data_IF_291469338872
#
_entry.id   IF_291469338872
#
_cell.length_a   1.000
_cell.length_b   1.000
_cell.length_c   1.000
_cell.angle_alpha   90.00
_cell.angle_beta   90.00
_cell.angle_gamma   90.00
#
_symmetry.space_group_name_H-M   'P 1'
#
loop_
_entity.id
_entity.type
_entity.pdbx_description
1 polymer ?
#
# COMPACT_ATOMS: atom_id res chain seq x y z
N UNK A 1 24.55 0.07 -78.65
CA UNK A 1 25.75 -0.10 -77.98
C UNK A 1 24.90 -0.24 -76.28
N UNK A 2 25.62 -1.41 -75.46
CA UNK A 2 25.17 -1.90 -74.41
C UNK A 2 25.22 -0.47 -73.34
N UNK A 3 24.05 -0.79 -72.48
CA UNK A 3 22.92 -0.37 -70.65
C UNK A 3 24.23 -0.35 -70.28
N UNK A 4 24.80 0.00 -69.21
CA UNK A 4 25.05 -0.27 -67.50
C UNK A 4 24.30 1.18 -66.39
N UNK A 5 23.42 0.24 -65.97
CA UNK A 5 22.80 1.22 -65.02
C UNK A 5 23.62 1.01 -63.52
N UNK A 6 23.89 2.43 -63.63
CA UNK A 6 24.55 2.49 -62.28
C UNK A 6 23.21 2.59 -61.01
N UNK A 7 23.30 1.30 -60.09
CA UNK A 7 22.73 0.85 -58.85
C UNK A 7 23.25 1.88 -57.61
N UNK A 8 22.89 2.42 -56.98
CA UNK A 8 23.44 3.29 -55.85
C UNK A 8 22.46 2.74 -54.91
N UNK A 9 23.43 2.00 -53.96
CA UNK A 9 22.83 1.11 -52.60
C UNK A 9 22.74 2.17 -51.32
N UNK A 10 21.97 2.54 -50.68
CA UNK A 10 21.83 3.25 -49.74
C UNK A 10 22.17 2.34 -48.64
N UNK A 11 23.67 2.13 -48.43
CA UNK A 11 24.18 1.51 -47.13
C UNK A 11 23.56 1.58 -46.01
N UNK A 12 22.51 0.96 -45.42
CA UNK A 12 22.17 1.66 -43.85
C UNK A 12 23.08 1.87 -42.68
N UNK A 13 22.61 2.50 -41.46
CA UNK A 13 23.37 2.94 -40.73
C UNK A 13 23.94 1.57 -39.24
N UNK A 14 23.48 0.64 -40.02
CA UNK A 14 23.83 -1.22 -39.64
C UNK A 14 25.05 -1.11 -40.06
N UNK A 15 25.80 -0.40 -40.98
CA UNK A 15 27.49 -1.15 -41.27
C UNK A 15 28.22 -0.21 -40.77
N UNK A 16 28.06 0.63 -40.92
CA UNK A 16 29.02 1.81 -39.91
C UNK A 16 28.78 1.03 -38.23
N UNK A 17 28.10 0.93 -37.67
CA UNK A 17 28.28 0.34 -36.37
C UNK A 17 28.70 -0.90 -36.23
N UNK A 18 28.88 -1.82 -37.54
CA UNK A 18 29.94 -2.80 -37.29
C UNK A 18 31.45 -2.54 -37.21
N UNK A 19 31.62 -1.76 -38.48
CA UNK A 19 33.60 -1.23 -39.06
C UNK A 19 33.67 -0.34 -37.16
N UNK A 20 32.72 -0.12 -36.05
CA UNK A 20 32.98 0.68 -35.47
C UNK A 20 33.88 -0.29 -34.36
N UNK A 21 32.95 -1.28 -34.09
CA UNK A 21 33.05 -2.58 -33.43
C UNK A 21 34.40 -3.31 -33.55
N UNK A 22 34.67 -3.74 -34.97
CA UNK A 22 36.33 -4.53 -35.50
C UNK A 22 37.27 -3.25 -35.12
N UNK A 23 37.26 -1.68 -35.23
CA UNK A 23 38.19 -1.02 -34.56
C UNK A 23 38.84 -1.21 -32.79
N UNK A 24 37.49 -1.49 -32.09
CA UNK A 24 37.38 -2.07 -30.61
C UNK A 24 38.51 -3.09 -30.65
N UNK A 25 38.42 -4.23 -31.42
CA UNK A 25 38.64 -5.53 -31.05
C UNK A 25 39.87 -5.93 -31.99
N UNK A 26 40.62 -4.45 -32.95
CA UNK A 26 41.70 -4.75 -33.01
C UNK A 26 42.78 -4.13 -32.37
N UNK A 27 42.31 -3.19 -31.44
CA UNK A 27 43.22 -2.65 -30.53
C UNK A 27 43.52 -3.39 -29.12
N UNK A 28 42.58 -4.30 -28.99
CA UNK A 28 43.14 -5.76 -28.03
C UNK A 28 43.32 -6.59 -28.30
N UNK A 29 43.81 -6.87 -30.01
CA UNK A 29 44.39 -7.98 -30.18
C UNK A 29 45.75 -7.08 -30.50
N UNK A 30 46.81 -6.31 -30.24
CA UNK A 30 47.78 -5.91 -30.41
C UNK A 30 48.53 -5.83 -28.47
N UNK A 31 47.12 -6.27 -27.84
CA UNK A 31 48.24 -6.23 -26.20
C UNK A 31 48.12 -7.63 -26.03
N UNK A 32 48.82 -8.68 -26.48
CA UNK A 32 48.95 -9.94 -26.18
C UNK A 32 48.56 -10.21 -24.36
N UNK A 33 47.30 -10.91 -24.62
CA UNK A 33 46.92 -11.41 -23.38
C UNK A 33 45.80 -12.81 -23.78
N UNK A 34 45.81 -13.37 -23.74
CA UNK A 34 45.32 -15.08 -24.24
C UNK A 34 44.06 -14.98 -23.00
N UNK A 35 42.54 -14.99 -23.48
CA UNK A 35 41.75 -14.87 -22.61
C UNK A 35 41.62 -16.46 -21.94
N UNK A 36 41.47 -16.28 -20.40
CA UNK A 36 41.22 -17.57 -19.43
C UNK A 36 40.36 -18.48 -20.16
N UNK A 37 40.93 -19.80 -19.40
CA UNK A 37 39.98 -21.23 -19.79
C UNK A 37 38.90 -21.02 -19.31
N UNK A 38 38.47 -20.23 -18.26
CA UNK A 38 37.02 -19.54 -17.55
C UNK A 38 36.09 -19.09 -18.70
N UNK A 39 36.85 -17.93 -19.31
CA UNK A 39 36.07 -16.78 -20.21
C UNK A 39 35.51 -17.59 -21.75
N UNK A 40 36.45 -18.53 -22.28
CA UNK A 40 36.26 -20.21 -22.80
C UNK A 40 34.91 -20.92 -23.23
N UNK A 41 34.99 -21.08 -21.59
CA UNK A 41 33.74 -22.36 -21.28
C UNK A 41 32.88 -21.12 -21.59
N UNK A 42 32.66 -19.77 -20.56
CA UNK A 42 31.27 -18.83 -20.71
C UNK A 42 30.83 -18.81 -21.70
N UNK A 43 31.73 -18.27 -23.23
CA UNK A 43 31.15 -17.90 -24.38
C UNK A 43 31.06 -19.30 -25.25
N UNK A 44 31.51 -20.44 -24.67
CA UNK A 44 30.80 -21.69 -25.64
C UNK A 44 29.79 -21.85 -25.26
N UNK A 45 29.41 -21.76 -23.64
CA UNK A 45 27.88 -22.04 -22.88
C UNK A 45 27.46 -21.01 -23.81
N UNK A 46 27.59 -19.42 -23.60
CA UNK A 46 26.82 -18.60 -24.23
C UNK A 46 26.38 -19.14 -25.37
N UNK A 47 26.96 -19.55 -26.29
CA UNK A 47 26.94 -19.90 -27.54
C UNK A 47 25.66 -20.99 -28.03
N UNK A 48 26.00 -21.90 -27.10
CA UNK A 48 25.21 -23.40 -27.42
C UNK A 48 23.90 -22.59 -26.89
N UNK A 49 23.54 -21.99 -25.62
CA UNK A 49 22.36 -21.53 -25.28
C UNK A 49 22.04 -20.48 -26.65
N UNK A 50 22.53 -19.50 -27.22
CA UNK A 50 21.41 -19.38 -28.10
C UNK A 50 21.31 -19.85 -29.37
N UNK A 51 22.12 -21.10 -29.45
CA UNK A 51 21.50 -22.14 -30.71
C UNK A 51 20.37 -22.57 -29.94
N UNK A 52 20.21 -23.02 -28.57
CA UNK A 52 18.90 -24.42 -28.49
C UNK A 52 18.10 -23.13 -28.31
N UNK A 53 18.16 -21.95 -28.50
CA UNK A 53 17.18 -21.10 -28.08
C UNK A 53 16.46 -20.89 -29.95
N UNK A 54 17.62 -20.80 -30.43
CA UNK A 54 16.86 -20.25 -32.18
C UNK A 54 16.65 -21.55 -32.79
N UNK A 55 17.08 -23.14 -32.21
CA UNK A 55 16.45 -24.34 -32.70
C UNK A 55 14.93 -24.47 -32.24
N UNK A 56 14.88 -23.88 -30.98
CA UNK A 56 13.24 -24.12 -30.29
C UNK A 56 12.05 -23.22 -30.88
N UNK A 57 13.24 -22.05 -31.52
CA UNK A 57 12.12 -20.78 -32.02
C UNK A 57 11.79 -21.76 -33.35
N UNK A 58 12.86 -22.17 -34.20
CA UNK A 58 12.30 -22.46 -35.30
C UNK A 58 11.43 -23.91 -35.12
N UNK A 59 11.74 -24.65 -34.35
CA UNK A 59 10.55 -26.27 -34.07
C UNK A 59 9.08 -25.26 -33.84
N UNK A 60 8.91 -24.40 -33.31
CA UNK A 60 7.75 -23.49 -33.06
C UNK A 60 7.41 -22.82 -34.06
N UNK A 61 8.08 -22.61 -35.22
CA UNK A 61 7.41 -21.86 -36.35
C UNK A 61 7.19 -23.03 -37.23
N UNK A 62 8.01 -23.77 -37.28
CA UNK A 62 7.46 -25.23 -37.84
C UNK A 62 6.12 -25.94 -37.36
N UNK A 63 6.33 -26.27 -35.89
CA UNK A 63 4.80 -26.60 -35.51
C UNK A 63 3.60 -25.43 -36.10
N UNK A 64 3.95 -24.52 -35.98
CA UNK A 64 2.85 -23.03 -36.34
C UNK A 64 2.50 -23.38 -37.90
N UNK A 65 3.15 -23.60 -39.15
CA UNK A 65 3.07 -23.61 -40.03
C UNK A 65 2.18 -25.20 -40.46
N UNK A 66 2.96 -26.42 -39.68
CA UNK A 66 1.88 -28.05 -39.80
C UNK A 66 0.62 -27.62 -38.96
N UNK A 67 0.19 -26.87 -37.96
CA UNK A 67 -0.56 -26.05 -37.54
C UNK A 67 -1.95 -25.20 -38.42
N UNK A 68 -1.00 -24.57 -39.57
CA UNK A 68 -1.56 -24.00 -40.40
C UNK A 68 -2.37 -24.50 -41.56
N UNK A 69 -1.15 -25.57 -42.05
CA UNK A 69 -1.73 -26.57 -43.31
C UNK A 69 -2.88 -27.64 -42.32
N UNK A 70 -3.08 -28.08 -40.99
CA UNK A 70 -3.87 -28.68 -40.17
C UNK A 70 -5.10 -27.98 -40.37
N UNK A 71 -5.14 -26.80 -40.12
CA UNK A 71 -6.45 -25.83 -40.23
C UNK A 71 -6.82 -25.37 -41.70
N UNK A 72 -6.19 -25.46 -42.29
CA UNK A 72 -6.65 -25.23 -44.26
C UNK A 72 -7.46 -26.60 -44.42
N UNK A 73 -7.04 -27.94 -43.76
CA UNK A 73 -7.89 -28.96 -44.20
C UNK A 73 -8.91 -29.56 -43.90
N UNK A 74 -8.84 -29.13 -42.28
CA UNK A 74 -10.39 -28.79 -41.84
C UNK A 74 -11.46 -28.10 -41.54
N UNK A 75 -12.38 -28.35 -42.68
CA UNK A 75 -13.58 -27.98 -43.00
C UNK A 75 -14.23 -27.06 -41.89
N UNK A 76 -15.60 -26.29 -42.26
CA UNK A 76 -16.44 -25.41 -41.21
C UNK A 76 -17.13 -25.75 -39.46
N UNK A 77 -16.70 -27.02 -40.31
CA UNK A 77 -17.26 -28.09 -38.66
C UNK A 77 -16.22 -27.66 -37.70
N UNK A 78 -15.00 -28.28 -37.78
CA UNK A 78 -13.89 -26.85 -36.99
C UNK A 78 -13.83 -25.45 -36.70
N UNK A 79 -14.29 -24.94 -37.26
CA UNK A 79 -14.54 -23.08 -36.71
C UNK A 79 -15.86 -23.00 -35.69
N UNK A 80 -16.56 -23.83 -35.52
CA UNK A 80 -17.97 -24.09 -34.70
C UNK A 80 -17.05 -24.19 -33.13
N UNK A 81 -16.66 -25.53 -33.37
CA UNK A 81 -16.09 -26.35 -32.04
C UNK A 81 -14.64 -25.15 -31.32
N UNK A 82 -13.83 -24.90 -32.09
CA UNK A 82 -12.79 -23.49 -32.32
C UNK A 82 -13.60 -22.10 -30.94
N UNK A 83 -14.31 -21.49 -32.28
CA UNK A 83 -15.30 -20.82 -31.67
C UNK A 83 -16.01 -20.82 -29.89
N UNK A 84 -16.49 -21.61 -30.04
CA UNK A 84 -16.72 -22.23 -28.51
C UNK A 84 -15.61 -22.36 -27.38
N UNK A 85 -14.63 -23.04 -27.70
CA UNK A 85 -13.20 -23.42 -27.16
C UNK A 85 -12.61 -21.87 -27.05
N UNK A 86 -12.83 -21.20 -28.11
CA UNK A 86 -11.81 -19.95 -27.63
C UNK A 86 -12.73 -18.86 -26.93
N UNK A 87 -14.17 -19.04 -27.21
CA UNK A 87 -15.01 -18.11 -25.86
C UNK A 87 -14.72 -18.60 -24.75
N UNK A 88 -14.70 -19.60 -24.30
CA UNK A 88 -14.61 -20.21 -23.31
C UNK A 88 -13.31 -20.12 -22.43
N UNK A 89 -12.04 -19.74 -23.48
CA UNK A 89 -10.43 -19.91 -23.03
C UNK A 89 -10.65 -18.34 -22.76
N UNK A 90 -11.02 -17.00 -23.57
CA UNK A 90 -11.21 -16.09 -23.31
C UNK A 90 -11.94 -15.61 -21.90
N UNK A 91 -13.31 -16.40 -22.02
CA UNK A 91 -13.80 -16.16 -20.65
C UNK A 91 -13.07 -16.25 -19.27
N UNK A 92 -12.34 -17.58 -19.69
CA UNK A 92 -11.13 -17.97 -18.63
C UNK A 92 -10.00 -17.18 -18.70
N UNK A 93 -9.45 -16.46 -19.44
CA UNK A 93 -8.26 -15.28 -19.42
C UNK A 93 -8.83 -14.43 -19.12
N UNK A 94 -10.17 -13.96 -19.39
CA UNK A 94 -10.68 -12.84 -18.82
C UNK A 94 -11.13 -12.96 -17.38
N UNK A 95 -11.44 -13.98 -16.90
CA UNK A 95 -11.72 -13.74 -15.54
C UNK A 95 -10.16 -14.54 -14.65
N UNK A 96 -9.08 -14.76 -15.37
CA UNK A 96 -7.56 -14.53 -15.10
C UNK A 96 -6.85 -12.98 -15.21
N UNK A 97 -7.10 -12.39 -16.11
CA UNK A 97 -6.86 -10.68 -16.24
C UNK A 97 -7.64 -10.24 -15.68
N UNK A 98 -8.93 -9.90 -15.47
CA UNK A 98 -9.86 -8.97 -14.56
C UNK A 98 -9.16 -9.39 -13.20
N UNK A 99 -9.07 -10.92 -12.68
CA UNK A 99 -8.36 -11.16 -11.69
C UNK A 99 -6.83 -10.50 -11.06
N UNK A 100 -6.26 -10.53 -12.17
CA UNK A 100 -4.85 -9.66 -11.89
C UNK A 100 -5.19 -8.32 -12.19
N UNK A 101 -5.99 -7.97 -12.92
CA UNK A 101 -6.19 -6.31 -12.99
C UNK A 101 -6.90 -5.59 -11.92
N UNK A 102 -7.36 -6.61 -11.31
CA UNK A 102 -8.52 -6.59 -9.63
C UNK A 102 -7.44 -6.15 -8.55
N UNK A 103 -6.49 -6.28 -8.92
CA UNK A 103 -5.40 -6.53 -7.61
C UNK A 103 -5.06 -4.67 -7.27
N UNK A 104 -5.03 -4.15 -8.11
CA UNK A 104 -5.10 -2.31 -7.35
C UNK A 104 -6.16 -1.79 -7.56
N UNK A 105 -7.16 -2.61 -6.76
CA UNK A 105 -8.35 -2.05 -6.65
C UNK A 105 -7.93 -0.76 -5.25
N UNK A 106 -8.38 0.50 -5.41
CA UNK A 106 -8.62 1.43 -4.31
C UNK A 106 -9.88 0.81 -2.68
N UNK A 107 -10.64 -0.03 -2.87
CA UNK A 107 -12.33 -0.44 -2.27
C UNK A 107 -11.47 -1.20 -1.64
N UNK A 108 -10.68 -0.87 -0.48
CA UNK A 108 -10.11 -1.69 1.05
C UNK A 108 -11.68 -2.07 1.47
N UNK A 109 -12.58 -1.17 1.97
CA UNK A 109 -13.51 -1.77 2.66
C UNK A 109 -14.21 -2.34 1.87
N UNK A 110 -14.59 -2.65 0.76
CA UNK A 110 -15.37 -4.01 -0.09
C UNK A 110 -14.30 -5.71 0.65
N UNK A 111 -12.80 -5.24 1.00
CA UNK A 111 -11.70 -6.84 1.19
C UNK A 111 -11.97 -7.13 2.97
N UNK A 112 -12.49 -5.99 3.56
CA UNK A 112 -11.93 -5.65 4.93
C UNK A 112 -13.36 -4.96 5.62
N UNK A 113 -13.39 -5.50 7.10
CA UNK A 113 -13.97 -4.83 7.92
C UNK A 113 -13.59 -4.63 9.27
N UNK A 114 -13.70 -3.82 9.52
CA UNK A 114 -13.16 -2.87 10.84
C UNK A 114 -13.98 -2.59 12.39
N UNK A 115 -13.60 -3.43 13.05
CA UNK A 115 -14.43 -2.67 14.27
C UNK A 115 -13.39 -2.67 15.36
N UNK A 116 -13.87 -2.25 16.52
CA UNK A 116 -13.50 -1.74 17.70
C UNK A 116 -12.62 -3.31 18.45
N UNK A 117 -13.32 -4.32 18.24
CA UNK A 117 -12.60 -5.66 18.85
C UNK A 117 -12.15 -6.60 17.92
N UNK A 118 -12.68 -6.16 16.84
CA UNK A 118 -11.65 -7.64 15.73
C UNK A 118 -11.68 -6.78 14.46
N UNK A 119 -10.92 -7.38 13.36
CA UNK A 119 -10.89 -7.03 12.23
C UNK A 119 -10.78 -8.74 10.96
N UNK A 120 -11.84 -8.21 9.87
CA UNK A 120 -11.70 -9.29 9.45
C UNK A 120 -11.43 -8.59 7.50
N UNK A 121 -10.60 -9.82 7.24
CA UNK A 121 -9.76 -9.76 5.94
C UNK A 121 -9.88 -11.03 4.72
N UNK A 122 -10.15 -10.38 3.78
CA UNK A 122 -10.17 -11.29 2.41
C UNK A 122 -8.91 -12.13 2.28
N UNK A 123 -9.04 -13.52 2.33
CA UNK A 123 -8.71 -14.73 1.68
C UNK A 123 -8.19 -14.33 0.77
N UNK A 124 -6.83 -14.03 0.05
CA UNK A 124 -6.61 -13.98 -1.53
C UNK A 124 -5.84 -12.56 -2.06
N UNK A 125 -5.71 -11.25 -0.55
CA UNK A 125 -5.16 -10.44 -0.79
C UNK A 125 -3.02 -10.20 -1.33
N UNK A 126 -3.01 -9.15 -1.33
CA UNK A 126 -1.36 -9.21 -1.37
C UNK A 126 -0.74 -8.86 -0.02
N UNK A 127 0.21 -9.80 -0.14
CA UNK A 127 1.25 -9.63 1.20
C UNK A 127 1.37 -8.41 1.88
N UNK A 128 1.76 -7.09 0.91
CA UNK A 128 1.14 -5.91 1.03
C UNK A 128 -0.04 -5.24 1.62
N UNK A 129 -1.30 -5.84 1.44
CA UNK A 129 -2.67 -5.40 2.39
C UNK A 129 -2.44 -5.81 3.02
N UNK A 130 -1.63 -7.60 3.39
CA UNK A 130 -2.15 -7.90 5.04
C UNK A 130 -0.88 -7.43 6.06
N UNK A 131 0.14 -6.83 5.60
CA UNK A 131 1.39 -6.26 6.45
C UNK A 131 0.80 -4.86 6.88
N UNK A 132 -0.15 -4.14 6.14
CA UNK A 132 -0.51 -2.65 6.40
C UNK A 132 -1.70 -2.69 7.74
N UNK A 133 -2.78 -3.66 7.83
CA UNK A 133 -3.50 -3.87 8.63
C UNK A 133 -2.65 -4.73 10.07
N UNK A 134 -2.16 -5.41 9.72
CA UNK A 134 -1.30 -6.58 10.54
C UNK A 134 -0.11 -5.38 11.27
N UNK A 135 0.64 -4.77 10.50
CA UNK A 135 1.72 -3.42 10.97
C UNK A 135 0.95 -2.40 12.33
N UNK A 136 -0.35 -2.44 12.69
CA UNK A 136 -1.01 -1.71 13.36
C UNK A 136 -1.55 -2.10 14.13
N UNK A 137 -2.55 -2.74 13.95
CA UNK A 137 -3.45 -4.18 14.46
C UNK A 137 -3.20 -5.08 14.96
N UNK A 138 -1.94 -5.56 14.81
CA UNK A 138 -1.37 -6.96 15.57
C UNK A 138 -1.67 -7.17 17.17
N UNK A 139 -1.20 -5.84 17.45
CA UNK A 139 -0.85 -5.54 19.16
C UNK A 139 -2.44 -5.53 19.57
N UNK A 140 -3.17 -4.73 19.42
CA UNK A 140 -4.28 -4.87 19.73
C UNK A 140 -5.58 -5.36 19.46
N UNK A 141 -5.87 -5.66 18.46
CA UNK A 141 -7.33 -6.54 17.80
C UNK A 141 -6.37 -7.70 16.93
N UNK A 142 -7.54 -9.02 16.52
CA UNK A 142 -7.11 -9.98 16.19
C UNK A 142 -7.25 -9.61 14.37
N UNK A 143 -6.68 -9.76 13.85
CA UNK A 143 -6.81 -10.20 12.19
C UNK A 143 -7.27 -10.93 11.79
N UNK A 144 -8.26 -11.40 11.12
CA UNK A 144 -9.14 -13.11 10.82
C UNK A 144 -9.10 -12.76 9.38
N UNK A 145 -8.26 -14.09 9.30
CA UNK A 145 -8.22 -13.90 7.11
C UNK A 145 -9.45 -15.17 7.21
N UNK A 146 -10.44 -14.82 6.47
CA UNK A 146 -11.64 -15.53 6.06
C UNK A 146 -12.54 -15.22 4.54
N UNK A 147 -13.00 -16.05 4.39
CA UNK A 147 -14.50 -15.87 3.17
C UNK A 147 -15.46 -16.13 3.79
N UNK A 148 -16.20 -15.40 3.33
CA UNK A 148 -17.54 -15.36 3.55
C UNK A 148 -18.95 -15.98 2.38
N UNK A 149 -19.71 -16.56 2.23
CA UNK A 149 -19.55 -17.87 1.32
C UNK A 149 -19.09 -18.16 0.18
N UNK A 150 -17.94 -18.31 -0.12
CA UNK A 150 -16.73 -18.51 -1.03
C UNK A 150 -16.05 -17.52 -0.99
N UNK A 151 -16.56 -16.10 -1.09
CA UNK A 151 -16.60 -14.70 -1.99
C UNK A 151 -15.61 -14.40 -0.74
N UNK A 152 -14.69 -13.70 -1.39
CA UNK A 152 -13.77 -12.65 -1.14
C UNK A 152 -14.00 -11.18 -0.79
N UNK A 153 -15.28 -10.69 -0.94
CA UNK A 153 -15.73 -9.61 -0.65
C UNK A 153 -16.75 -9.05 0.85
N UNK A 154 -15.82 -9.56 1.53
CA UNK A 154 -16.37 -9.72 3.03
C UNK A 154 -16.78 -8.47 3.49
N UNK A 155 -15.91 -7.01 3.42
CA UNK A 155 -16.94 -6.43 4.08
C UNK A 155 -18.16 -5.46 3.75
N UNK A 156 -18.59 -5.97 2.84
CA UNK A 156 -20.14 -6.14 2.07
C UNK A 156 -20.89 -6.78 2.42
N UNK A 157 -20.20 -8.03 2.65
CA UNK A 157 -21.52 -8.92 2.94
C UNK A 157 -21.41 -8.84 4.57
N UNK A 158 -20.53 -9.22 5.48
CA UNK A 158 -20.15 -9.21 6.80
C UNK A 158 -20.68 -7.61 7.44
N UNK A 159 -21.83 -7.54 8.65
CA UNK A 159 -21.53 -6.31 9.73
C UNK A 159 -21.54 -6.50 10.59
N UNK A 160 -20.95 -5.85 11.49
CA UNK A 160 -20.45 -6.07 12.93
C UNK A 160 -19.61 -4.69 14.02
N UNK A 161 -19.83 -4.99 15.27
CA UNK A 161 -19.25 -4.30 15.94
C UNK A 161 -18.94 -5.26 17.27
N UNK A 162 -18.35 -4.04 18.35
CA UNK A 162 -17.66 -5.21 19.04
C UNK A 162 -18.11 -6.29 19.91
N UNK A 163 -19.89 -5.93 19.82
CA UNK A 163 -20.63 -7.04 20.81
C UNK A 163 -20.99 -8.31 19.38
N UNK A 164 -21.02 -8.11 18.12
CA UNK A 164 -21.55 -9.16 17.31
C UNK A 164 -21.16 -8.94 16.00
N UNK A 165 -21.21 -9.69 15.33
CA UNK A 165 -21.16 -9.87 13.45
C UNK A 165 -22.17 -11.05 13.23
N UNK A 166 -22.58 -9.91 11.53
CA UNK A 166 -24.03 -10.58 11.24
C UNK A 166 -23.35 -11.34 9.96
N UNK A 167 -23.82 -12.48 9.34
CA UNK A 167 -23.06 -12.99 8.79
C UNK A 167 -24.17 -13.45 7.18
N UNK A 168 -24.15 -13.19 6.35
CA UNK A 168 -25.36 -13.98 5.47
C UNK A 168 -25.44 -15.40 5.90
N UNK A 169 -26.43 -16.05 5.41
CA UNK A 169 -26.57 -17.57 5.39
C UNK A 169 -26.08 -18.00 3.93
N UNK A 170 -25.44 -17.35 3.24
CA UNK A 170 -24.53 -18.23 2.51
C UNK A 170 -23.18 -18.49 2.93
N UNK A 171 -23.05 -17.79 4.15
CA UNK A 171 -21.62 -18.39 5.00
C UNK A 171 -21.92 -20.18 5.24
N UNK A 172 -20.42 -20.52 5.01
CA UNK A 172 -20.58 -22.30 5.20
C UNK A 172 -20.26 -21.88 6.65
N UNK A 173 -20.59 -23.87 6.87
CA UNK A 173 -20.30 -24.10 8.53
C UNK A 173 -18.71 -24.00 8.82
N UNK A 174 -17.90 -24.57 7.50
CA UNK A 174 -16.68 -23.99 8.08
C UNK A 174 -16.06 -22.44 8.26
N UNK A 175 -16.72 -21.82 7.74
CA UNK A 175 -16.09 -20.16 7.89
C UNK A 175 -16.87 -19.82 8.93
N UNK A 176 -18.21 -20.26 9.26
CA UNK A 176 -18.63 -20.05 10.59
C UNK A 176 -17.94 -20.59 11.35
N UNK A 177 -17.20 -21.66 11.86
CA UNK A 177 -16.46 -22.63 12.58
C UNK A 177 -15.04 -21.46 12.92
N UNK A 178 -14.39 -21.07 11.59
CA UNK A 178 -13.10 -20.57 11.71
C UNK A 178 -13.61 -19.15 12.36
N UNK A 179 -14.68 -18.17 12.36
CA UNK A 179 -14.61 -17.27 12.71
C UNK A 179 -14.82 -17.51 14.67
N UNK A 180 -16.01 -18.57 14.41
CA UNK A 180 -15.96 -18.17 16.23
C UNK A 180 -14.62 -18.75 16.91
N UNK A 181 -13.52 -20.00 16.47
CA UNK A 181 -12.39 -19.96 16.69
C UNK A 181 -11.66 -18.78 17.07
N UNK A 182 -10.98 -17.75 15.95
CA UNK A 182 -10.55 -16.57 15.51
C UNK A 182 -10.95 -15.46 16.42
N UNK A 183 -12.24 -15.66 16.70
CA UNK A 183 -12.59 -14.10 17.15
C UNK A 183 -12.93 -14.48 18.67
N UNK A 184 -13.10 -13.12 19.14
CA UNK A 184 -12.98 -13.15 21.32
C UNK A 184 -14.80 -13.94 21.15
N UNK A 185 -14.41 -14.13 22.39
CA UNK A 185 -15.84 -15.07 22.94
C UNK A 185 -16.95 -13.88 22.91
N UNK A 186 -16.58 -12.78 23.66
CA UNK A 186 -17.18 -11.75 23.88
C UNK A 186 -18.70 -11.33 22.57
N UNK A 187 -18.00 -11.80 21.43
CA UNK A 187 -18.14 -11.14 19.97
C UNK A 187 -19.60 -12.16 19.38
N UNK A 188 -20.95 -12.10 19.68
CA UNK A 188 -21.81 -13.03 19.16
C UNK A 188 -21.86 -12.87 17.59
N UNK A 189 -21.77 -14.28 16.94
CA UNK A 189 -22.09 -14.29 15.62
C UNK A 189 -23.45 -15.23 15.18
N UNK A 190 -24.31 -14.63 14.52
CA UNK A 190 -25.17 -14.78 13.42
C UNK A 190 -25.17 -14.93 12.42
N UNK A 191 -25.96 -15.99 11.88
CA UNK A 191 -26.34 -16.16 10.25
C UNK A 191 -28.05 -15.11 10.27
N UNK A 192 -27.96 -14.15 9.24
CA UNK A 192 -29.22 -13.56 8.97
C UNK A 192 -29.37 -14.41 7.60
N UNK A 193 -30.88 -14.26 7.58
CA UNK A 193 -31.40 -14.49 5.51
C UNK A 193 -31.93 -13.36 5.19
N UNK A 194 -31.13 -12.53 4.22
CA UNK A 194 -31.62 -11.28 3.60
C UNK A 194 -31.73 -11.21 2.30
N UNK A 195 -32.95 -11.12 1.96
CA UNK A 195 -33.17 -11.21 0.26
C UNK A 195 -33.01 -9.77 -0.20
N UNK A 196 -32.70 -8.63 -0.07
CA UNK A 196 -32.73 -7.30 -0.77
C UNK A 196 -31.54 -7.37 -1.13
N UNK A 197 -30.45 -7.26 -0.64
CA UNK A 197 -29.24 -6.57 -0.78
C UNK A 197 -28.27 -7.65 0.05
N UNK A 198 -26.74 -7.31 -0.30
CA UNK A 198 -25.71 -8.01 1.02
C UNK A 198 -25.93 -6.86 2.24
N UNK A 199 -25.71 -7.78 3.43
CA UNK A 199 -25.66 -6.77 4.77
C UNK A 199 -24.73 -5.93 4.80
N UNK A 200 -23.83 -5.70 5.08
CA UNK A 200 -23.19 -4.90 4.64
C UNK A 200 -23.08 -3.63 3.82
N UNK A 201 -24.11 -3.39 2.53
CA UNK A 201 -24.69 -2.69 1.88
C UNK A 201 -26.06 -1.74 2.64
N UNK A 202 -26.83 -2.94 3.17
CA UNK A 202 -27.86 -2.73 3.89
C UNK A 202 -27.82 -1.87 5.67
N UNK A 203 -26.85 -1.97 5.84
CA UNK A 203 -26.26 -1.52 7.52
C UNK A 203 -25.52 -1.15 7.22
N UNK A 204 -25.21 0.45 8.43
CA UNK A 204 -24.38 0.96 8.65
C UNK A 204 -24.62 0.66 10.21
N UNK A 205 -23.30 0.23 10.97
CA UNK A 205 -23.64 0.66 12.58
C UNK A 205 -22.51 1.24 13.13
N UNK A 206 -22.58 1.77 14.51
CA UNK A 206 -21.59 1.75 15.41
C UNK A 206 -21.82 0.98 16.66
N UNK A 207 -21.06 1.19 17.60
CA UNK A 207 -21.34 0.19 18.90
C UNK A 207 -22.63 0.66 19.70
N UNK A 208 -23.53 1.82 18.85
CA UNK A 208 -24.33 2.09 19.95
C UNK A 208 -25.97 2.23 19.18
N UNK A 209 -25.50 2.57 17.81
CA UNK A 209 -26.62 3.17 16.94
C UNK A 209 -26.27 2.46 15.46
N UNK A 210 -27.56 1.42 14.92
CA UNK A 210 -27.24 1.33 13.50
C UNK A 210 -28.44 1.73 12.65
N UNK A 211 -28.02 2.02 11.57
CA UNK A 211 -29.14 2.49 10.41
C UNK A 211 -29.10 1.56 9.37
N UNK A 212 -30.53 1.09 9.17
CA UNK A 212 -30.64 -0.04 8.45
C UNK A 212 -31.90 0.57 6.72
N UNK A 213 -31.70 -0.32 6.11
CA UNK A 213 -32.52 -0.44 4.64
C UNK A 213 -34.23 0.11 5.47
N UNK A 214 -34.86 1.20 4.57
CA UNK A 214 -36.38 1.30 5.06
C UNK A 214 -37.32 0.37 5.00
N UNK A 215 -37.23 -0.78 3.85
CA UNK A 215 -37.81 -2.17 3.54
C UNK A 215 -37.71 -3.12 4.26
N UNK A 216 -36.43 -3.27 5.72
CA UNK A 216 -36.14 -4.46 5.91
C UNK A 216 -37.21 -5.17 6.69
N UNK A 217 -36.96 -6.39 7.01
CA UNK A 217 -38.20 -7.24 7.68
C UNK A 217 -38.11 -6.98 8.73
N UNK A 218 -39.01 -6.68 9.90
CA UNK A 218 -38.72 -6.68 11.22
C UNK A 218 -38.05 -7.40 11.87
N UNK A 219 -38.60 -8.76 11.31
CA UNK A 219 -37.30 -9.80 12.61
C UNK A 219 -36.55 -9.41 12.26
N UNK A 220 -35.78 -9.46 10.75
CA UNK A 220 -33.88 -8.66 10.76
C UNK A 220 -33.90 -8.20 11.55
N UNK A 221 -34.33 -6.70 11.31
CA UNK A 221 -34.37 -5.51 12.70
C UNK A 221 -34.45 -5.84 13.97
N UNK A 222 -35.01 -6.48 14.48
CA UNK A 222 -35.07 -7.22 16.27
C UNK A 222 -33.69 -8.29 16.11
N UNK A 223 -33.17 -9.05 15.33
CA UNK A 223 -31.93 -10.09 15.26
C UNK A 223 -31.06 -8.88 15.52
N UNK A 224 -31.10 -7.89 14.81
CA UNK A 224 -29.76 -7.07 14.49
C UNK A 224 -29.68 -6.16 15.62
N UNK A 225 -30.60 -5.89 16.82
CA UNK A 225 -30.87 -5.03 17.72
C UNK A 225 -30.25 -6.02 19.18
N UNK A 226 -30.66 -7.55 18.89
CA UNK A 226 -30.04 -8.34 19.99
C UNK A 226 -28.56 -8.46 20.03
N UNK A 227 -28.62 -8.53 18.74
CA UNK A 227 -26.30 -9.30 18.45
C UNK A 227 -25.70 -8.43 18.26
N UNK A 228 -26.24 -6.87 17.68
CA UNK A 228 -25.41 -5.79 17.88
C UNK A 228 -25.10 -5.43 19.52
N UNK A 229 -26.36 -5.14 20.07
CA UNK A 229 -26.92 -4.71 21.12
C UNK A 229 -26.78 -3.46 21.17
N UNK A 230 -27.72 -2.84 19.77
CA UNK A 230 -27.61 -1.09 19.38
C UNK A 230 -29.26 -1.13 19.17
N UNK A 231 -29.47 0.31 19.28
CA UNK A 231 -30.45 0.97 19.08
C UNK A 231 -30.57 0.94 16.89
N UNK A 232 -32.02 0.44 16.80
CA UNK A 232 -31.98 0.77 15.28
C UNK A 232 -32.81 1.54 14.50
N UNK A 233 -32.18 2.57 13.63
CA UNK A 233 -33.24 3.40 13.14
C UNK A 233 -32.92 3.05 11.39
N UNK A 234 -34.43 3.14 11.33
CA UNK A 234 -34.70 2.74 9.33
C UNK A 234 -34.41 4.13 8.87
N UNK A 235 -33.88 4.52 7.80
CA UNK A 235 -33.31 5.60 7.67
C UNK A 235 -33.08 5.52 5.91
N UNK A 236 -32.96 6.65 5.46
CA UNK A 236 -32.31 6.72 3.96
C UNK A 236 -31.26 7.88 3.80
N UNK A 237 -30.64 8.36 2.74
CA UNK A 237 -29.38 8.86 2.35
C UNK A 237 -29.16 9.45 1.17
N UNK A 238 -29.68 10.88 0.86
CA UNK A 238 -29.82 11.24 -0.57
C UNK A 238 -30.62 10.61 -1.37
N UNK A 239 -32.43 10.01 -1.12
CA UNK A 239 -32.86 9.16 -1.75
C UNK A 239 -32.29 7.86 -1.69
N UNK A 240 -31.10 7.40 -1.52
CA UNK A 240 -30.63 6.15 -1.50
C UNK A 240 -31.25 5.19 -0.31
N UNK A 241 -31.15 3.91 -0.76
CA UNK A 241 -32.17 2.83 0.45
C UNK A 241 -30.97 2.27 0.81
N UNK A 242 -29.34 1.99 0.49
CA UNK A 242 -28.53 1.40 0.86
C UNK A 242 -27.20 2.36 1.69
N UNK A 243 -27.83 2.48 2.98
CA UNK A 243 -26.94 3.00 4.03
C UNK A 243 -25.82 2.97 4.22
N UNK A 244 -25.23 1.42 4.07
CA UNK A 244 -24.43 1.02 4.57
C UNK A 244 -22.69 1.13 3.41
N UNK A 245 -23.83 1.40 1.99
CA UNK A 245 -22.38 1.88 1.39
C UNK A 245 -22.29 3.55 1.08
N UNK A 246 -23.36 4.34 0.99
CA UNK A 246 -22.60 5.45 1.26
C UNK A 246 -22.37 6.55 2.73
N UNK A 247 -22.23 5.80 3.79
CA UNK A 247 -22.06 5.79 4.90
C UNK A 247 -20.94 5.13 5.64
N UNK A 248 -20.27 5.85 6.34
CA UNK A 248 -19.28 5.25 7.21
C UNK A 248 -19.09 5.85 8.52
N UNK A 249 -19.88 4.98 9.81
CA UNK A 249 -19.61 5.15 11.01
C UNK A 249 -18.46 4.86 12.07
N UNK A 250 -18.33 5.66 12.68
CA UNK A 250 -17.76 5.30 13.97
C UNK A 250 -18.38 5.51 15.29
N UNK A 251 -17.67 5.27 17.30
CA UNK A 251 -18.48 6.22 17.83
C UNK A 251 -18.31 7.56 17.70
N UNK A 252 -16.66 8.08 17.22
CA UNK A 252 -16.43 9.49 17.59
C UNK A 252 -16.85 10.03 16.38
N UNK A 253 -17.31 10.12 15.56
CA UNK A 253 -17.89 10.82 14.05
C UNK A 253 -18.44 9.81 12.96
N UNK A 254 -18.76 10.54 11.87
CA UNK A 254 -19.12 9.84 10.77
C UNK A 254 -18.98 10.24 9.52
N UNK A 255 -19.03 9.60 8.33
CA UNK A 255 -19.42 10.67 6.81
C UNK A 255 -20.38 9.60 6.01
N UNK A 256 -20.37 10.76 5.60
CA UNK A 256 -22.41 10.88 4.41
C UNK A 256 -21.69 11.00 3.25
N UNK A 257 -22.46 10.93 2.18
CA UNK A 257 -22.83 11.03 0.95
C UNK A 257 -22.57 12.92 0.82
N UNK A 258 -22.04 12.97 -0.53
CA UNK A 258 -21.55 14.18 -0.74
C UNK A 258 -22.56 15.47 -0.95
N UNK A 259 -23.77 14.46 -1.54
CA UNK A 259 -25.18 15.61 -1.89
C UNK A 259 -26.05 15.72 -0.82
N UNK A 260 -25.45 15.04 0.27
CA UNK A 260 -26.74 15.41 1.56
C UNK A 260 -26.66 16.77 1.73
N UNK A 261 -28.22 17.19 1.84
CA UNK A 261 -28.42 18.32 2.45
C UNK A 261 -27.51 18.61 4.07
N UNK A 262 -27.74 20.01 4.24
CA UNK A 262 -27.08 20.34 5.71
C UNK A 262 -28.51 19.62 6.62
N UNK A 263 -29.54 20.08 6.00
CA UNK A 263 -30.70 19.87 7.67
C UNK A 263 -30.47 18.07 7.27
N UNK A 264 -29.86 16.94 6.51
CA UNK A 264 -30.84 15.71 6.66
C UNK A 264 -29.00 15.29 7.31
N UNK A 265 -28.08 16.17 7.88
CA UNK A 265 -26.63 15.86 8.08
C UNK A 265 -26.76 16.49 9.26
N UNK A 266 -27.80 17.33 10.00
CA UNK A 266 -28.29 17.94 11.12
C UNK A 266 -29.21 16.75 12.11
N UNK A 267 -29.81 16.70 11.07
CA UNK A 267 -31.35 15.18 11.56
C UNK A 267 -30.39 13.64 12.09
N UNK A 268 -29.48 13.48 11.05
CA UNK A 268 -28.95 12.23 11.48
C UNK A 268 -27.38 12.31 12.93
N UNK A 269 -27.46 13.53 12.63
CA UNK A 269 -25.98 13.92 13.52
C UNK A 269 -26.94 13.68 15.12
N UNK A 270 -27.71 14.40 14.79
CA UNK A 270 -28.75 14.59 15.95
C UNK A 270 -29.33 12.87 17.05
N UNK A 271 -30.14 12.39 15.69
CA UNK A 271 -30.07 10.48 15.68
C UNK A 271 -28.96 10.20 15.89
N UNK A 272 -28.24 9.97 15.72
CA UNK A 272 -26.62 8.92 15.96
C UNK A 272 -25.80 9.63 17.34
N UNK A 273 -25.87 10.87 17.76
CA UNK A 273 -25.78 11.26 17.87
C UNK A 273 -24.00 11.64 18.36
N UNK A 274 -23.25 11.72 17.19
CA UNK A 274 -22.20 11.70 16.32
C UNK A 274 -22.02 12.89 15.60
N UNK A 275 -20.66 13.71 15.46
CA UNK A 275 -20.79 14.32 14.29
C UNK A 275 -20.82 13.99 12.61
N UNK A 276 -21.24 14.11 11.70
CA UNK A 276 -21.82 14.44 10.56
C UNK A 276 -21.09 15.05 9.89
N UNK A 277 -20.07 14.43 8.37
CA UNK A 277 -19.72 15.36 7.76
C UNK A 277 -19.82 14.71 6.17
N UNK A 278 -20.64 16.02 5.26
CA UNK A 278 -20.64 15.13 3.82
C UNK A 278 -19.26 15.06 3.02
N UNK A 279 -18.39 13.92 2.41
CA UNK A 279 -17.41 14.28 1.97
C UNK A 279 -17.32 13.22 0.74
N UNK A 280 -16.29 12.93 0.30
CA UNK A 280 -15.57 11.95 -0.83
C UNK A 280 -14.24 11.40 -0.34
N UNK A 281 -14.00 10.06 -1.11
CA UNK A 281 -12.92 9.35 -0.97
C UNK A 281 -12.58 8.84 -2.32
N UNK A 282 -11.43 8.51 -2.33
CA UNK A 282 -10.62 7.74 -3.98
C UNK A 282 -10.29 9.07 -4.86
N UNK A 283 -10.58 10.21 -4.53
CA UNK A 283 -10.56 11.49 -5.54
C UNK A 283 -12.02 11.56 -5.80
N UNK A 284 -12.82 11.70 -5.21
CA UNK A 284 -14.42 11.72 -5.61
C UNK A 284 -15.22 10.67 -5.76
N UNK A 285 -15.36 9.72 -5.10
CA UNK A 285 -15.83 8.09 -5.20
C UNK A 285 -17.17 9.00 -4.16
N UNK A 286 -18.06 8.84 -4.49
CA UNK A 286 -19.47 8.88 -3.91
C UNK A 286 -19.62 7.76 -2.68
N UNK A 287 -18.97 6.47 -3.07
CA UNK A 287 -18.85 5.04 -2.64
C UNK A 287 -18.16 5.13 -1.00
N UNK A 288 -18.66 5.64 0.23
CA UNK A 288 -17.77 5.59 1.07
C UNK A 288 -16.85 4.99 1.75
N UNK A 289 -17.81 3.77 1.91
CA UNK A 289 -17.75 2.19 2.48
C UNK A 289 -17.35 1.63 1.80
N UNK A 290 -16.94 1.45 0.63
CA UNK A 290 -15.79 0.87 -0.50
C UNK A 290 -14.33 1.61 -0.13
N UNK A 291 -13.84 2.60 -0.01
CA UNK A 291 -13.10 3.66 -0.47
C UNK A 291 -12.12 3.11 1.10
N UNK A 292 -12.99 3.07 2.16
CA UNK A 292 -12.58 3.49 3.68
C UNK A 292 -13.06 2.57 4.63
N UNK A 293 -12.54 2.10 6.13
CA UNK A 293 -13.08 1.63 6.72
C UNK A 293 -12.11 1.89 8.17
N UNK A 294 -12.96 2.49 9.24
CA UNK A 294 -12.79 2.55 10.11
C UNK A 294 -12.69 2.28 11.16
N UNK A 295 -12.14 2.55 12.43
CA UNK A 295 -12.82 2.21 14.08
C UNK A 295 -12.37 3.87 14.90
N UNK A 296 -12.69 3.76 16.06
CA UNK A 296 -12.36 4.85 17.26
C UNK A 296 -10.61 5.41 16.71
N UNK A 297 -9.93 5.08 16.79
CA UNK A 297 -8.35 5.03 16.58
C UNK A 297 -7.97 5.10 15.55
N UNK A 298 -7.54 4.27 14.25
CA UNK A 298 -7.82 3.74 12.94
C UNK A 298 -8.54 4.11 11.46
N UNK A 299 -8.06 4.62 10.64
CA UNK A 299 -8.76 4.37 9.37
C UNK A 299 -7.97 4.52 8.26
N UNK A 300 -8.30 3.44 7.76
CA UNK A 300 -7.86 2.22 6.43
C UNK A 300 -8.32 3.17 5.31
N UNK A 301 -7.92 3.82 4.09
CA UNK A 301 -8.00 4.18 3.07
C UNK A 301 -7.55 3.86 2.23
N UNK A 302 -8.52 4.26 0.90
CA UNK A 302 -7.75 3.60 -0.29
C UNK A 302 -6.47 4.21 -1.01
N UNK A 303 -5.48 4.21 -1.98
CA UNK A 303 -4.71 5.22 -2.19
C UNK A 303 -4.35 5.47 -3.33
N UNK A 304 -5.85 5.93 -3.35
CA UNK A 304 -6.28 7.02 -4.55
C UNK A 304 -7.13 8.68 -3.87
N UNK A 305 -7.01 8.18 -2.80
CA UNK A 305 -7.77 9.52 -1.47
C UNK A 305 -6.58 10.64 -1.51
N UNK A 306 -7.21 11.61 -1.77
CA UNK A 306 -6.13 12.87 -1.82
C UNK A 306 -5.88 13.33 -0.10
N UNK A 307 -4.97 14.41 0.23
CA UNK A 307 -4.84 14.43 1.03
C UNK A 307 -5.53 15.74 2.03
N UNK A 308 -6.23 16.18 1.28
CA UNK A 308 -7.75 16.89 1.51
C UNK A 308 -9.04 16.22 2.09
N UNK A 309 -9.27 15.06 0.98
CA UNK A 309 -9.92 14.13 1.64
C UNK A 309 -9.20 13.14 3.16
N UNK A 310 -8.18 12.96 3.24
CA UNK A 310 -7.56 12.37 4.49
C UNK A 310 -7.70 13.27 5.77
N UNK A 311 -7.33 14.54 5.22
CA UNK A 311 -7.44 15.98 6.29
C UNK A 311 -9.43 15.96 6.82
N UNK A 312 -9.88 15.63 5.86
CA UNK A 312 -11.52 15.70 6.74
C UNK A 312 -11.38 14.08 7.30
N UNK A 313 -11.06 13.01 7.05
CA UNK A 313 -11.30 12.14 8.06
C UNK A 313 -10.84 11.83 8.69
N UNK A 314 -9.72 12.50 8.56
CA UNK A 314 -8.93 12.60 10.36
C UNK A 314 -9.53 13.44 11.18
N UNK A 315 -9.84 14.61 11.17
CA UNK A 315 -10.82 15.64 11.47
C UNK A 315 -12.35 15.51 12.53
N UNK A 316 -13.13 14.39 11.27
CA UNK A 316 -14.23 14.28 11.71
C UNK A 316 -14.11 12.81 12.30
N UNK A 317 -13.27 12.13 12.31
CA UNK A 317 -13.26 10.58 13.57
C UNK A 317 -11.93 10.52 14.32
N UNK A 318 -11.41 12.60 14.83
CA UNK A 318 -10.52 12.54 15.64
C UNK A 318 -9.34 11.39 15.97
N UNK A 319 -8.96 10.78 15.05
CA UNK A 319 -8.06 10.45 15.35
C UNK A 319 -6.46 10.49 15.62
N UNK A 320 -6.49 11.86 15.54
CA UNK A 320 -5.34 12.66 16.18
C UNK A 320 -5.45 12.77 18.08
N UNK A 321 -6.47 12.52 18.07
CA UNK A 321 -6.80 12.51 19.75
C UNK A 321 -5.98 11.61 20.33
N UNK A 322 -5.93 10.16 19.76
CA UNK A 322 -4.83 9.02 20.63
C UNK A 322 -3.69 8.41 21.00
N UNK A 323 -3.30 9.80 20.32
CA UNK A 323 -1.89 10.05 20.57
C UNK A 323 -0.88 11.74 20.82
N UNK A 324 -1.64 11.98 22.04
CA UNK A 324 -0.82 13.34 22.11
C UNK A 324 -0.18 12.70 23.67
N UNK A 325 -1.17 11.88 24.66
CA UNK A 325 -0.90 11.60 25.75
C UNK A 325 0.04 11.14 26.29
N UNK A 326 0.46 10.14 25.52
CA UNK A 326 1.84 9.23 26.07
C UNK A 326 3.14 9.90 25.52
N UNK A 327 3.04 10.59 24.37
CA UNK A 327 4.17 11.41 24.12
C UNK A 327 4.78 12.73 24.66
N UNK A 328 3.66 13.19 25.37
CA UNK A 328 3.77 14.26 26.37
C UNK A 328 4.28 14.11 27.78
N UNK A 329 3.22 12.98 28.53
CA UNK A 329 3.81 12.45 29.69
C UNK A 329 5.15 11.85 29.67
N UNK A 330 5.81 11.32 28.27
CA UNK A 330 6.88 10.47 28.30
C UNK A 330 8.10 11.54 28.46
N UNK A 331 7.69 12.97 27.49
CA UNK A 331 8.57 14.37 27.61
C UNK A 331 8.38 15.33 28.79
N UNK A 332 7.47 14.84 29.91
CA UNK A 332 7.21 15.50 30.69
C UNK A 332 7.71 14.57 32.34
N UNK A 333 7.91 12.97 31.92
CA UNK A 333 8.79 12.45 32.92
C UNK A 333 10.27 12.80 32.79
N UNK A 334 10.79 13.07 31.19
CA UNK A 334 11.62 12.67 31.44
C UNK A 334 12.75 14.24 31.54
N UNK A 335 11.83 15.26 31.49
CA UNK A 335 11.68 16.86 31.95
C UNK A 335 11.72 16.45 33.54
N UNK A 336 10.75 15.94 33.98
CA UNK A 336 10.96 16.29 35.16
C UNK A 336 12.30 15.63 36.00
N UNK A 337 12.28 14.53 35.41
CA UNK A 337 14.05 13.55 36.07
C UNK A 337 14.86 14.44 35.66
N UNK A 338 14.96 15.24 34.54
CA UNK A 338 16.05 16.18 34.65
C UNK A 338 16.31 17.34 35.34
N UNK A 339 15.15 17.67 36.23
CA UNK A 339 15.24 18.91 36.78
C UNK A 339 15.52 18.31 38.47
N UNK A 340 15.20 17.59 38.21
CA UNK A 340 15.10 16.58 39.78
C UNK A 340 16.40 16.04 40.02
N UNK A 341 17.53 15.71 38.80
CA UNK A 341 18.57 15.48 39.45
C UNK A 341 19.51 16.32 39.21
N UNK A 342 19.40 18.01 39.12
CA UNK A 342 20.21 19.26 39.16
C UNK A 342 20.13 19.73 40.86
N UNK A 343 19.13 19.07 41.52
CA UNK A 343 18.93 20.07 42.97
C UNK A 343 19.87 18.75 43.56
N UNK A 344 19.79 17.90 43.79
CA UNK A 344 20.88 17.07 44.91
C UNK A 344 22.12 16.92 44.92
N UNK A 345 22.77 17.85 45.56
CA UNK A 345 24.29 17.68 46.39
C UNK A 345 23.90 17.57 47.83
N UNK A 346 24.43 16.48 48.37
CA UNK A 346 25.04 16.40 49.62
C UNK A 346 26.54 15.30 49.47
N UNK A 347 27.15 16.36 49.84
CA UNK A 347 29.05 15.46 50.06
C UNK A 347 28.44 14.52 51.39
N UNK A 348 29.19 13.43 51.23
CA UNK A 348 29.98 12.96 52.43
C UNK A 348 31.08 11.40 51.80
N UNK A 349 31.87 10.90 51.85
CA UNK A 349 32.75 10.16 52.56
C UNK A 349 32.14 8.37 52.15
N UNK A 350 33.72 7.65 51.85
CA UNK A 350 33.81 6.48 51.94
C UNK A 350 33.56 4.94 51.99
N UNK A 351 33.77 4.29 51.52
CA UNK A 351 34.12 2.61 52.03
C UNK A 351 34.18 1.66 51.11
N UNK A 352 35.45 0.52 50.67
CA UNK A 352 36.45 0.06 50.38
C UNK A 352 36.38 -1.32 50.17
N UNK A 353 36.69 -1.82 48.95
CA UNK A 353 36.94 -3.30 48.09
C UNK A 353 35.61 -3.96 47.82
N UNK A 354 35.49 -5.17 46.85
CA UNK A 354 36.61 -5.69 46.01
C UNK A 354 36.26 -5.81 44.26
N UNK A 355 37.53 -6.41 44.30
CA UNK A 355 37.64 -6.52 42.66
C UNK A 355 37.06 -7.93 42.23
N UNK A 356 35.94 -7.84 41.44
CA UNK A 356 35.99 -9.16 40.23
C UNK A 356 35.58 -8.53 39.28
N UNK A 357 36.65 -9.27 38.14
CA UNK A 357 36.74 -9.13 36.91
C UNK A 357 35.26 -9.63 36.06
N UNK A 358 34.90 -8.63 35.47
CA UNK A 358 33.87 -9.36 34.21
C UNK A 358 33.94 -8.11 33.20
N UNK A 359 34.37 -8.53 31.27
CA UNK A 359 34.21 -7.26 30.79
C UNK A 359 32.99 -6.74 30.29
N UNK A 360 32.65 -5.58 30.16
CA UNK A 360 31.16 -5.50 29.25
C UNK A 360 32.16 -4.07 28.65
N UNK A 361 31.77 -3.94 27.23
CA UNK A 361 32.18 -2.96 26.33
C UNK A 361 31.88 -1.69 26.63
N UNK A 362 32.92 -0.65 26.98
CA UNK A 362 32.62 0.79 26.34
C UNK A 362 32.33 1.22 25.66
N UNK A 363 31.01 1.74 25.47
CA UNK A 363 30.71 3.35 24.59
C UNK A 363 31.44 3.91 24.96
N UNK A 364 32.12 4.56 24.38
CA UNK A 364 33.12 5.98 24.27
C UNK A 364 32.28 6.70 24.40
N UNK A 365 31.61 7.58 25.03
CA UNK A 365 30.94 8.80 24.72
C UNK A 365 32.14 9.83 23.80
N UNK A 366 31.18 10.25 22.71
CA UNK A 366 31.55 11.68 21.91
C UNK A 366 31.98 13.04 22.26
N UNK A 367 32.96 13.22 22.81
CA UNK A 367 33.40 14.45 23.19
C UNK A 367 33.01 15.74 22.44
N UNK A 368 32.66 16.67 22.80
CA UNK A 368 31.61 17.80 21.90
C UNK A 368 32.76 18.29 21.53
N UNK A 369 32.99 19.13 20.19
CA UNK A 369 34.16 20.14 20.01
C UNK A 369 34.08 20.87 20.50
N UNK A 370 35.41 21.70 21.24
CA UNK A 370 35.78 23.15 21.86
C UNK A 370 35.47 24.23 20.84
N UNK A 371 34.90 24.90 21.27
CA UNK A 371 34.94 26.18 20.36
C UNK A 371 35.90 26.77 20.91
N UNK A 372 36.78 27.66 19.58
CA UNK A 372 38.20 28.26 19.36
C UNK A 372 38.19 29.28 19.63
N UNK A 373 38.93 30.25 20.09
CA UNK A 373 38.76 32.07 20.21
C UNK A 373 38.58 32.61 18.78
N UNK A 374 38.96 31.68 17.76
CA UNK A 374 39.06 32.47 16.34
C UNK A 374 38.05 32.73 15.90
N UNK A 375 36.77 32.14 16.58
CA UNK A 375 35.32 31.81 16.02
C UNK A 375 35.02 32.84 16.69
N UNK A 376 34.99 33.88 17.54
CA UNK A 376 34.76 35.09 17.85
C UNK A 376 34.97 36.22 17.99
N UNK A 377 35.85 36.30 17.18
CA UNK A 377 36.61 37.47 16.73
C UNK A 377 35.54 38.49 15.51
N UNK A 378 34.94 39.61 15.63
CA UNK A 378 34.18 40.16 15.25
C UNK A 378 32.26 40.39 14.96
N UNK A 379 32.07 40.17 16.67
CA UNK A 379 30.33 39.37 16.66
C UNK A 379 30.10 40.52 17.71
N UNK A 380 29.12 40.68 18.07
CA UNK A 380 28.15 41.51 19.00
C UNK A 380 27.99 40.35 20.27
N UNK A 381 27.80 40.91 21.30
CA UNK A 381 28.13 40.00 22.67
C UNK A 381 26.82 39.02 23.00
N UNK A 382 25.49 39.59 22.73
CA UNK A 382 24.36 38.91 22.25
C UNK A 382 24.45 37.58 21.22
N UNK A 383 25.41 37.65 19.95
CA UNK A 383 25.28 36.79 19.69
C UNK A 383 26.34 35.32 19.77
N UNK A 384 27.42 36.01 20.42
CA UNK A 384 28.20 34.80 21.26
C UNK A 384 27.65 34.11 22.60
N UNK A 385 26.25 34.93 23.09
CA UNK A 385 25.49 33.97 23.90
C UNK A 385 24.46 32.69 23.03
N UNK A 386 23.91 33.51 22.42
CA UNK A 386 23.38 32.59 21.23
C UNK A 386 23.91 31.32 20.47
N UNK A 387 25.40 31.50 20.14
CA UNK A 387 26.25 30.99 19.59
C UNK A 387 26.61 29.86 20.79
N UNK A 388 26.81 29.99 22.00
CA UNK A 388 27.02 28.85 23.01
C UNK A 388 26.10 28.27 23.63
N UNK A 389 24.58 28.75 23.29
CA UNK A 389 23.60 28.41 23.70
C UNK A 389 23.15 27.14 22.70
N UNK A 390 23.39 27.21 21.46
CA UNK A 390 22.71 26.36 19.99
C UNK A 390 24.07 25.11 19.93
N UNK A 391 24.97 25.38 19.87
CA UNK A 391 26.06 24.44 20.13
C UNK A 391 26.55 23.94 18.49
N UNK A 392 26.15 24.68 17.71
CA UNK A 392 26.90 24.47 16.48
C UNK A 392 27.17 25.56 15.75
N UNK A 393 28.60 25.80 15.50
CA UNK A 393 29.06 26.51 15.04
C UNK A 393 29.71 26.70 13.66
N UNK A 394 29.57 25.64 12.72
CA UNK A 394 29.32 25.74 11.31
C UNK A 394 28.53 24.64 10.44
N UNK A 395 28.17 24.50 9.59
CA UNK A 395 27.77 23.90 8.56
C UNK A 395 28.57 23.28 7.55
N UNK A 396 29.30 22.25 7.79
CA UNK A 396 30.16 21.60 6.73
C UNK A 396 29.48 20.61 6.14
N UNK A 397 30.32 20.10 5.21
CA UNK A 397 29.54 18.71 4.57
C UNK A 397 30.56 17.62 4.58
N UNK A 398 29.98 16.61 4.86
CA UNK A 398 30.83 14.98 5.17
C UNK A 398 30.83 14.35 3.89
N UNK A 399 30.43 15.10 2.88
CA UNK A 399 30.99 14.39 2.10
C UNK A 399 32.56 13.95 1.62
N UNK A 400 32.62 12.74 1.35
CA UNK A 400 34.33 12.43 1.19
C UNK A 400 35.09 12.28 2.36
N UNK A 401 34.71 12.79 3.75
CA UNK A 401 35.76 12.73 5.15
C UNK A 401 34.87 11.20 5.30
N UNK A 402 36.00 10.32 5.94
CA UNK A 402 35.82 9.50 6.21
C UNK A 402 35.35 9.11 7.63
N UNK A 403 34.31 8.61 8.58
CA UNK A 403 34.06 9.02 9.97
C UNK A 403 34.55 7.60 10.84
N UNK A 404 35.23 7.70 11.69
CA UNK A 404 35.35 6.42 12.28
C UNK A 404 33.97 5.93 13.11
N UNK A 405 33.31 4.63 12.62
CA UNK A 405 32.70 3.95 12.95
C UNK A 405 31.60 3.31 12.12
N UNK A 406 31.20 3.99 11.11
CA UNK A 406 30.29 3.58 9.92
C UNK A 406 30.81 2.76 9.37
N UNK A 407 31.00 1.35 9.28
CA UNK A 407 31.51 0.13 8.66
C UNK A 407 30.16 -0.61 8.24
N UNK A 408 28.96 -0.41 8.14
CA UNK A 408 28.34 -0.99 7.69
C UNK A 408 26.86 -0.11 7.42
N UNK A 409 26.77 0.14 6.05
CA UNK A 409 25.24 0.83 5.31
C UNK A 409 25.30 0.08 3.78
N UNK A 410 23.98 -0.45 4.09
CA UNK A 410 23.35 -1.04 2.81
C UNK A 410 22.24 0.30 2.10
N UNK A 411 23.05 0.51 0.87
CA UNK A 411 22.23 1.57 0.22
C UNK A 411 20.97 0.96 -0.84
N UNK A 412 19.85 0.28 -0.28
CA UNK A 412 19.33 0.30 -1.34
C UNK A 412 18.32 1.48 -1.98
N UNK A 413 18.95 1.53 -3.23
CA UNK A 413 19.06 2.48 -4.33
C UNK A 413 17.45 1.98 -5.04
N UNK A 414 16.32 2.31 -4.71
CA UNK A 414 14.60 2.38 -5.30
C UNK A 414 14.88 3.45 -6.08
N UNK A 415 16.02 3.12 -7.73
CA UNK A 415 15.36 4.29 -8.59
C UNK A 415 14.15 3.79 -9.22
N UNK A 416 12.98 4.93 -8.50
CA UNK A 416 11.76 5.01 -9.10
C UNK A 416 11.43 5.27 -10.19
N UNK A 417 10.95 4.70 -11.51
CA UNK A 417 11.20 5.09 -12.47
C UNK A 417 9.88 6.05 -13.00
N UNK A 418 10.29 7.48 -13.46
CA UNK A 418 9.68 8.54 -13.57
C UNK A 418 9.36 8.28 -14.85
N UNK A 419 8.01 7.92 -15.25
CA UNK A 419 7.51 7.62 -17.00
C UNK A 419 7.90 9.41 -17.13
N UNK A 420 8.72 9.01 -18.44
CA UNK A 420 8.51 10.10 -19.37
C UNK A 420 7.56 10.69 -19.84
N UNK A 421 6.93 11.59 -19.67
CA UNK A 421 5.92 12.14 -19.94
C UNK A 421 6.46 12.63 -21.21
N UNK A 422 6.04 11.85 -22.95
CA UNK A 422 5.96 12.76 -23.95
C UNK A 422 5.23 13.53 -24.42
N UNK A 423 5.00 15.18 -23.64
CA UNK A 423 4.47 15.94 -24.60
C UNK A 423 4.55 15.87 -25.93
N UNK A 424 3.34 15.52 -25.89
CA UNK A 424 3.31 15.21 -28.18
C UNK A 424 3.67 16.50 -28.66
N UNK A 425 5.04 16.48 -29.25
CA UNK A 425 5.80 17.35 -29.54
C UNK A 425 5.04 16.57 -31.68
N UNK A 426 4.22 17.70 -32.13
CA UNK A 426 4.79 17.58 -33.58
C UNK A 426 5.98 17.55 -34.38
N UNK A 427 6.35 15.79 -34.46
CA UNK A 427 7.33 15.67 -35.17
C UNK A 427 8.20 14.11 -34.43
N UNK A 428 7.93 13.48 -33.62
CA UNK A 428 8.19 12.81 -33.37
C UNK A 428 9.61 12.20 -32.72
N UNK A 429 10.42 11.17 -32.08
CA UNK A 429 11.25 10.30 -31.07
C UNK A 429 12.94 10.87 -31.84
N UNK A 430 14.05 11.63 -31.11
CA UNK A 430 15.17 11.18 -30.96
C UNK A 430 15.65 12.64 -32.21
N UNK A 431 15.29 14.01 -32.32
CA UNK A 431 16.11 14.61 -33.13
C UNK A 431 17.16 15.92 -32.02
N UNK A 432 18.10 16.63 -32.22
CA UNK A 432 18.85 16.99 -31.78
C UNK A 432 18.35 18.34 -31.64
N UNK A 433 18.97 19.25 -30.52
CA UNK A 433 17.81 20.71 -30.31
C UNK A 433 18.40 21.28 -31.25
N UNK A 434 17.83 22.15 -31.89
CA UNK A 434 17.76 23.21 -33.24
C UNK A 434 18.69 24.74 -32.18
N UNK A 435 19.78 25.06 -32.76
CA UNK A 435 20.47 26.41 -31.65
C UNK A 435 19.60 27.67 -31.96
N UNK A 436 18.88 28.32 -31.06
CA UNK A 436 18.17 29.39 -30.91
C UNK A 436 19.52 30.61 -30.93
N UNK A 437 19.30 31.36 -32.28
CA UNK A 437 20.17 32.55 -31.97
C UNK A 437 19.56 33.74 -31.45
#
# INVERSE_FOLDING_TARGET
MTKRRKTGYKISETAANLAEKEIVLNVNKTMGRSPSPSHRRREKERSERRKRRERRSREREREREREREREAASGSSGRALRRERDRERERSRDRGERSSRRRSSDDIGVFSKLTNSYCLVAIGGSEAFYSVFESELAETIPVVHTSVGGCRIIGRLAVGNKNGLLVPNSTTDVELQHLRNSLPDAVKIQRIEERLSALGNVIACNDYVALVHPDLDKETEEIIGDILNVEVFRQTIVDNTLVGSYTVLSNQGGMVHPKTSIQDQDELSSLLQVPLVAGTINRGSEVLAAGMVVNDWISFVGMATTATEISVIESVFKLNQAQPSTVTTKLRAALIEDISRSNDHPSTSASTSTRRRGGAGSTRGVERPKISEADLEGKSPEEIEMLKTMGFCTFDTTKNKKVEGNDVGEVHVILKRKYRQYMNRKGGFNRPLDFVA
#
